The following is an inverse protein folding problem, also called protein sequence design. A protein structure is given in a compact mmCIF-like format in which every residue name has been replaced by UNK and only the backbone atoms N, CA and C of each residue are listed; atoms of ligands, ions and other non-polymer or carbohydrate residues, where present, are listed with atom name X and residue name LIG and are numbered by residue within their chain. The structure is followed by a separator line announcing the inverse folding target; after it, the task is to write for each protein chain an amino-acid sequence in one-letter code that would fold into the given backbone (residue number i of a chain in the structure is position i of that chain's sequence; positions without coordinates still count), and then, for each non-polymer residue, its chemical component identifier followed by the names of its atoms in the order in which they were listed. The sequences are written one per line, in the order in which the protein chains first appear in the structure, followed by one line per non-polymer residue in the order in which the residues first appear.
data_IF_429930671334
#
_entry.id   IF_429930671334
#
_cell.length_a   1.000
_cell.length_b   1.000
_cell.length_c   1.000
_cell.angle_alpha   90.00
_cell.angle_beta   90.00
_cell.angle_gamma   90.00
#
_symmetry.space_group_name_H-M   'P 1'
#
loop_
_entity.id
_entity.type
_entity.pdbx_description
1 polymer ?
#
# COMPACT_ATOMS: atom_id res chain seq x y z
N UNK A 1 -17.66 19.24 -0.14
CA UNK A 1 -16.65 18.74 -0.87
C UNK A 1 -17.27 17.36 -1.45
N UNK A 2 -17.46 17.13 -2.61
CA UNK A 2 -18.11 16.43 -3.57
C UNK A 2 -16.52 15.80 -4.26
N UNK A 3 -16.50 14.50 -3.83
CA UNK A 3 -15.29 13.95 -4.46
C UNK A 3 -15.92 12.86 -5.98
N UNK A 4 -14.97 13.27 -6.53
CA UNK A 4 -15.22 12.56 -8.30
C UNK A 4 -14.75 11.34 -8.41
N UNK A 5 -13.89 10.58 -7.48
CA UNK A 5 -13.49 9.26 -6.91
C UNK A 5 -13.33 8.93 -5.49
N UNK A 6 -13.72 7.98 -5.31
CA UNK A 6 -13.50 7.03 -3.74
C UNK A 6 -11.55 7.28 -3.53
N UNK A 7 -11.29 7.51 -4.45
CA UNK A 7 -9.41 7.85 -4.38
C UNK A 7 -9.05 9.39 -3.56
N UNK A 8 -10.33 10.11 -3.80
CA UNK A 8 -9.82 11.89 -3.63
C UNK A 8 -10.48 11.75 -2.13
N UNK A 9 -11.14 10.68 -1.80
CA UNK A 9 -11.09 10.43 -0.06
C UNK A 9 -10.27 10.34 0.56
N UNK A 10 -9.00 9.48 0.15
CA UNK A 10 -7.90 9.51 0.38
C UNK A 10 -7.07 10.63 1.30
N UNK A 11 -7.79 12.07 1.06
CA UNK A 11 -7.18 12.93 1.62
C UNK A 11 -7.57 13.03 3.19
N UNK A 12 -8.52 12.13 4.26
CA UNK A 12 -9.04 12.75 5.03
C UNK A 12 -8.08 12.51 5.88
N UNK A 13 -7.70 13.50 6.92
CA UNK A 13 -6.97 13.65 7.89
C UNK A 13 -7.51 13.81 9.41
N UNK A 14 -7.81 12.67 9.37
CA UNK A 14 -8.58 12.64 10.81
C UNK A 14 -8.19 11.93 11.69
N UNK A 15 -7.98 12.84 12.98
CA UNK A 15 -6.94 12.49 14.18
C UNK A 15 -7.84 12.29 15.48
N UNK A 16 -7.58 11.74 16.76
CA UNK A 16 -8.14 11.41 17.80
C UNK A 16 -7.17 11.30 18.91
N UNK A 17 -7.67 12.68 19.60
CA UNK A 17 -6.49 13.42 20.40
C UNK A 17 -6.67 12.42 21.76
N UNK A 18 -6.04 11.68 22.43
CA UNK A 18 -5.91 10.14 23.38
C UNK A 18 -6.10 10.58 25.17
N UNK A 19 -6.35 11.55 25.05
CA UNK A 19 -6.94 12.43 26.17
C UNK A 19 -6.95 11.75 27.64
N UNK A 20 -7.54 10.71 27.64
CA UNK A 20 -7.96 9.82 28.76
C UNK A 20 -6.60 8.82 28.89
N UNK A 21 -5.75 8.55 27.81
CA UNK A 21 -4.87 7.59 27.95
C UNK A 21 -3.65 8.26 28.30
N UNK A 22 -3.85 9.65 27.82
CA UNK A 22 -2.15 10.08 28.23
C UNK A 22 -2.59 11.98 28.73
N UNK A 23 -2.99 11.74 30.55
CA UNK A 23 -3.82 13.22 30.32
C UNK A 23 -2.91 14.02 30.67
N UNK A 24 -1.31 13.98 31.03
CA UNK A 24 -0.32 15.29 31.09
C UNK A 24 0.51 15.35 29.66
N UNK A 25 0.02 14.55 28.35
CA UNK A 25 0.90 14.81 26.94
C UNK A 25 -0.37 14.91 26.14
N UNK A 26 0.27 15.91 24.94
CA UNK A 26 -0.85 15.76 23.73
C UNK A 26 -0.20 14.47 22.97
N UNK A 27 -1.13 13.66 23.01
CA UNK A 27 -1.20 12.62 22.05
C UNK A 27 -1.98 12.01 21.71
N UNK A 28 -2.07 12.48 19.90
CA UNK A 28 -3.14 12.23 19.01
C UNK A 28 -2.13 10.80 17.97
N UNK A 29 -3.60 10.03 17.43
CA UNK A 29 -3.22 9.20 16.78
C UNK A 29 -4.55 9.51 15.31
N UNK A 30 -3.57 9.23 14.09
CA UNK A 30 -3.82 9.51 12.92
C UNK A 30 -4.62 8.24 12.20
N UNK A 31 -6.01 8.37 11.98
CA UNK A 31 -6.72 7.20 11.83
C UNK A 31 -6.74 6.68 10.12
N UNK A 32 -5.74 6.31 9.90
CA UNK A 32 -5.21 5.91 8.39
C UNK A 32 -5.90 4.54 7.73
N UNK A 33 -7.14 4.45 9.21
CA UNK A 33 -8.27 3.03 8.59
C UNK A 33 -9.42 3.72 7.90
N UNK A 34 -9.75 4.84 8.20
CA UNK A 34 -10.53 4.98 7.64
C UNK A 34 -11.07 5.86 5.68
N UNK A 35 -10.39 5.04 5.03
CA UNK A 35 -10.36 4.67 3.79
C UNK A 35 -11.10 3.76 3.28
N UNK A 36 -11.04 3.71 1.62
CA UNK A 36 -11.85 2.37 1.29
C UNK A 36 -10.64 1.29 1.36
N UNK A 37 -9.56 1.22 1.27
CA UNK A 37 -9.12 0.23 1.71
C UNK A 37 -8.96 -0.13 3.02
N UNK A 38 -9.04 0.20 4.04
CA UNK A 38 -9.14 0.31 5.81
C UNK A 38 -7.78 0.56 5.95
N UNK A 39 -6.70 1.27 5.71
CA UNK A 39 -5.13 1.37 5.88
C UNK A 39 -4.76 2.46 5.15
N UNK A 40 -3.73 2.84 5.68
CA UNK A 40 -2.58 3.65 4.81
C UNK A 40 -2.17 3.21 3.67
N UNK A 41 -2.49 1.86 3.61
CA UNK A 41 -1.63 1.56 2.03
C UNK A 41 -2.53 1.93 0.99
N UNK A 42 -3.56 2.47 1.16
CA UNK A 42 -4.43 3.14 -0.23
C UNK A 42 -3.31 4.55 -0.60
N UNK A 43 -2.81 5.16 0.00
CA UNK A 43 -2.12 6.10 -0.44
C UNK A 43 -1.06 5.37 -1.46
N UNK A 44 -0.48 4.76 -1.03
CA UNK A 44 1.25 3.83 -1.48
C UNK A 44 0.47 3.21 -3.02
N UNK A 45 -0.65 2.51 -2.89
CA UNK A 45 -1.15 1.58 -3.60
C UNK A 45 -1.49 2.58 -5.08
N UNK A 46 -2.16 3.97 -4.76
CA UNK A 46 -2.35 5.11 -5.49
C UNK A 46 -1.20 5.29 -6.20
N UNK A 47 -0.27 5.80 -5.77
CA UNK A 47 1.20 6.51 -5.88
C UNK A 47 2.30 5.54 -6.97
N UNK A 48 1.68 4.11 -6.11
CA UNK A 48 2.72 3.10 -7.04
C UNK A 48 2.01 2.92 -8.64
N UNK A 49 0.56 2.83 -8.45
CA UNK A 49 -0.27 3.03 -9.91
C UNK A 49 0.72 3.93 -10.85
N UNK A 50 0.12 5.09 -10.07
CA UNK A 50 0.73 6.29 -10.69
C UNK A 50 2.20 6.27 -11.53
N UNK A 51 2.93 5.93 -10.73
CA UNK A 51 4.35 5.31 -11.18
C UNK A 51 4.50 4.72 -12.50
N UNK A 52 3.41 3.73 -12.37
CA UNK A 52 3.66 2.17 -13.20
C UNK A 52 3.33 3.36 -14.63
N UNK A 53 2.18 3.83 -14.69
CA UNK A 53 1.33 5.04 -15.71
C UNK A 53 1.87 6.19 -16.38
N UNK A 54 3.10 6.72 -15.25
CA UNK A 54 4.03 8.02 -15.45
C UNK A 54 5.17 7.32 -16.17
N UNK A 55 5.88 6.28 -15.75
CA UNK A 55 6.95 5.39 -16.29
C UNK A 55 7.34 4.64 -17.02
N UNK A 56 5.82 3.68 -17.43
CA UNK A 56 6.23 2.59 -18.02
C UNK A 56 4.62 2.58 -18.97
N UNK A 57 4.38 3.64 -18.67
CA UNK A 57 3.13 3.67 -19.73
C UNK A 57 1.84 2.79 -19.49
N UNK A 58 1.64 2.13 -18.54
CA UNK A 58 0.28 1.37 -18.08
C UNK A 58 -0.30 2.28 -18.49
N UNK A 59 -1.47 0.79 -19.57
CA UNK A 59 -2.93 1.86 -19.98
C UNK A 59 -3.99 0.75 -19.29
N UNK A 60 -4.61 0.95 -19.07
CA UNK A 60 -6.04 0.58 -19.31
C UNK A 60 -6.40 -1.02 -20.27
N UNK A 61 -6.73 -1.96 -19.09
CA UNK A 61 -6.34 -3.35 -19.28
C UNK A 61 -5.03 -4.06 -18.86
N UNK A 62 -3.84 -3.06 -18.79
CA UNK A 62 -2.73 -3.57 -18.51
C UNK A 62 -2.91 -4.51 -17.36
N UNK A 63 -1.25 -5.02 -17.30
CA UNK A 63 -1.09 -6.09 -16.24
C UNK A 63 -0.26 -5.92 -15.06
N UNK A 64 -0.46 -5.71 -14.13
CA UNK A 64 -0.05 -5.21 -12.91
C UNK A 64 0.08 -6.26 -11.65
N UNK A 65 1.35 -6.37 -10.65
CA UNK A 65 1.87 -7.17 -10.49
C UNK A 65 2.85 -6.96 -9.12
N UNK A 66 2.22 -7.86 -7.68
CA UNK A 66 3.23 -6.91 -6.54
C UNK A 66 2.78 -8.38 -5.77
N UNK A 67 4.26 -8.43 -4.83
CA UNK A 67 4.31 -9.57 -3.72
C UNK A 67 3.57 -8.92 -2.19
N UNK A 68 2.37 -9.28 -2.04
CA UNK A 68 2.13 -8.47 -1.06
C UNK A 68 0.73 -10.09 0.13
N UNK A 69 0.74 -10.63 1.49
CA UNK A 69 0.48 -10.75 2.11
C UNK A 69 -1.23 -10.03 3.17
N UNK A 70 -0.72 -8.85 2.54
CA UNK A 70 -2.10 -8.13 3.48
C UNK A 70 -2.63 -6.82 2.98
N UNK A 71 -2.46 -6.00 3.40
CA UNK A 71 -3.23 -4.47 3.22
C UNK A 71 -3.06 -3.58 1.63
N UNK A 72 -1.44 -3.93 1.56
CA UNK A 72 -1.00 -3.34 0.43
C UNK A 72 -1.87 -4.40 -0.62
N UNK A 73 -1.92 -5.43 -0.87
CA UNK A 73 -2.47 -6.19 -1.81
C UNK A 73 -4.27 -6.05 -2.05
N UNK A 74 -4.35 -5.82 -1.09
CA UNK A 74 -5.79 -5.06 -0.62
C UNK A 74 -6.49 -4.19 -1.33
N UNK A 75 -5.65 -2.66 -1.15
CA UNK A 75 -5.77 -1.27 -1.49
C UNK A 75 -5.56 -1.64 -3.24
N UNK A 76 -4.04 -2.03 -3.46
CA UNK A 76 -3.98 -2.45 -5.01
C UNK A 76 -4.95 -2.78 -5.79
N UNK A 77 -5.56 -4.00 -5.35
CA UNK A 77 -7.15 -4.56 -5.71
C UNK A 77 -8.14 -3.80 -5.84
N UNK A 78 -8.27 -2.74 -5.31
CA UNK A 78 -9.20 -1.86 -5.49
C UNK A 78 -8.88 -0.78 -6.28
N UNK A 79 -7.60 -0.15 -6.57
CA UNK A 79 -7.06 0.65 -7.39
C UNK A 79 -7.12 0.16 -8.55
N UNK A 80 -6.96 -0.94 -8.60
CA UNK A 80 -6.67 -1.69 -9.81
C UNK A 80 -8.35 -2.13 -10.57
N UNK A 81 -9.10 -2.42 -9.98
CA UNK A 81 -10.27 -2.81 -10.45
C UNK A 81 -10.88 -1.61 -11.07
N UNK A 82 -10.67 -0.45 -10.31
CA UNK A 82 -11.28 1.01 -10.51
C UNK A 82 -10.52 0.92 -11.93
N UNK A 83 -9.18 1.22 -12.22
CA UNK A 83 -8.48 1.51 -12.90
C UNK A 83 -8.66 1.36 -14.51
N UNK A 84 -9.43 -0.38 -14.07
CA UNK A 84 -9.32 -0.89 -15.44
C UNK A 84 -8.37 -2.04 -15.57
N UNK A 85 -7.30 -2.07 -14.58
CA UNK A 85 -6.00 -2.73 -15.07
C UNK A 85 -6.27 -4.45 -14.24
N UNK A 86 -5.73 -5.51 -15.10
CA UNK A 86 -5.22 -6.76 -14.51
C UNK A 86 -4.51 -6.77 -13.38
N UNK A 87 -4.64 -7.50 -12.19
CA UNK A 87 -3.63 -7.52 -11.03
C UNK A 87 -3.89 -8.95 -10.27
N UNK A 88 -2.52 -9.17 -10.30
CA UNK A 88 -1.74 -10.56 -9.68
C UNK A 88 -1.04 -10.38 -8.59
N UNK A 89 -1.65 -10.69 -7.41
CA UNK A 89 -1.05 -10.57 -6.10
C UNK A 89 -0.25 -11.93 -5.99
N UNK A 90 0.85 -12.21 -5.42
CA UNK A 90 1.97 -13.35 -4.92
C UNK A 90 1.71 -13.14 -4.08
N UNK A 91 1.49 -14.08 -2.91
CA UNK A 91 1.17 -14.15 -1.55
C UNK A 91 2.04 -15.23 -1.22
N UNK A 92 1.72 -15.57 0.41
CA UNK A 92 2.22 -16.61 0.80
C UNK A 92 0.89 -17.96 1.65
N UNK A 93 1.54 -18.62 2.26
CA UNK A 93 0.77 -20.07 3.50
C UNK A 93 0.67 -18.73 4.65
N UNK A 94 1.08 -17.90 4.93
CA UNK A 94 0.74 -17.06 6.37
C UNK A 94 0.11 -16.20 6.05
N UNK A 95 -0.43 -15.79 4.78
CA UNK A 95 -0.97 -14.75 4.75
C UNK A 95 -2.48 -15.10 4.95
N UNK A 96 -3.36 -14.06 5.62
CA UNK A 96 -5.04 -14.46 5.83
C UNK A 96 -6.19 -14.18 5.05
N UNK A 97 -6.62 -15.45 5.66
CA UNK A 97 -7.71 -16.10 4.27
C UNK A 97 -8.57 -14.97 4.03
N UNK A 98 -9.39 -14.06 4.92
CA UNK A 98 -10.02 -12.97 4.82
C UNK A 98 -9.12 -11.76 3.89
N UNK A 99 -8.00 -11.50 4.17
CA UNK A 99 -7.26 -10.78 3.01
C UNK A 99 -7.37 -11.35 1.37
N UNK A 100 -7.02 -13.04 0.91
CA UNK A 100 -7.05 -13.01 -0.13
C UNK A 100 -8.36 -13.27 -0.67
N UNK A 101 -9.42 -13.24 0.61
CA UNK A 101 -10.86 -13.16 -0.32
C UNK A 101 -11.22 -12.10 -0.55
N UNK A 102 -10.63 -11.22 0.21
CA UNK A 102 -11.34 -10.02 0.04
C UNK A 102 -10.97 -9.22 -1.47
N UNK A 103 -9.02 -9.76 -1.63
CA UNK A 103 -8.68 -9.22 -2.74
C UNK A 103 -8.78 -10.06 -3.98
N UNK A 104 -9.43 -10.89 -3.87
CA UNK A 104 -10.04 -11.70 -4.96
C UNK A 104 -11.80 -11.52 -5.06
N UNK A 105 -12.38 -10.83 -4.33
CA UNK A 105 -13.64 -9.86 -4.30
C UNK A 105 -13.33 -8.85 -5.19
N UNK A 106 -12.56 -8.14 -5.02
CA UNK A 106 -11.94 -7.13 -5.97
C UNK A 106 -11.51 -7.33 -7.45
N UNK A 107 -11.64 -8.46 -7.67
CA UNK A 107 -11.11 -9.04 -9.03
C UNK A 107 -9.29 -8.64 -9.12
N UNK A 108 -9.04 -9.52 -8.55
CA UNK A 108 -7.53 -10.15 -8.34
C UNK A 108 -7.49 -11.16 -8.13
N UNK A 109 -6.35 -11.87 -9.27
CA UNK A 109 -5.91 -12.80 -9.09
C UNK A 109 -5.04 -13.04 -7.99
N UNK A 110 -4.87 -14.59 -7.10
CA UNK A 110 -3.94 -14.39 -6.11
C UNK A 110 -3.18 -15.58 -6.22
N UNK A 111 -2.08 -15.59 -6.37
CA UNK A 111 -1.00 -16.90 -5.89
C UNK A 111 -0.64 -17.37 -4.39
N UNK A 112 -0.66 -17.94 -4.82
CA UNK A 112 0.27 -18.34 -3.46
C UNK A 112 1.25 -19.73 -3.11
N UNK A 113 2.42 -18.78 -2.95
CA UNK A 113 3.51 -19.62 -2.64
C UNK A 113 3.34 -20.32 -1.94
N UNK A 114 3.94 -21.88 -1.92
CA UNK A 114 4.53 -22.73 -0.27
C UNK A 114 5.93 -23.34 0.21
N UNK A 115 6.54 -22.95 -0.91
CA UNK A 115 7.64 -23.27 -0.87
C UNK A 115 8.68 -22.21 0.18
N UNK A 116 9.33 -22.23 1.23
CA UNK A 116 9.84 -21.44 2.35
C UNK A 116 11.14 -20.68 1.47
N UNK A 117 11.57 -19.97 1.61
CA UNK A 117 12.75 -19.65 1.13
C UNK A 117 13.97 -19.75 2.03
N UNK A 118 15.79 -19.55 1.41
CA UNK A 118 16.75 -20.06 1.86
C UNK A 118 16.82 -19.37 3.38
N UNK A 119 16.32 -18.86 3.79
CA UNK A 119 16.58 -17.52 5.40
C UNK A 119 15.04 -18.15 5.93
N UNK A 120 14.03 -19.28 5.42
CA UNK A 120 13.28 -19.74 6.48
C UNK A 120 11.86 -19.24 6.23
N UNK A 121 11.71 -17.86 5.22
CA UNK A 121 10.45 -17.21 5.24
C UNK A 121 10.01 -17.46 4.16
N UNK A 122 8.96 -16.26 3.63
CA UNK A 122 8.38 -16.97 2.18
C UNK A 122 8.49 -15.51 1.55
N UNK A 123 9.41 -14.31 1.94
CA UNK A 123 9.42 -12.82 0.80
C UNK A 123 10.47 -13.56 -0.25
N UNK A 124 11.44 -14.55 0.05
CA UNK A 124 12.45 -14.51 -1.61
C UNK A 124 11.74 -14.91 -2.14
N UNK A 125 10.79 -16.28 -2.26
CA UNK A 125 9.99 -17.13 -3.03
C UNK A 125 8.60 -16.25 -3.31
N UNK A 126 8.30 -15.49 -2.78
CA UNK A 126 7.20 -14.28 -3.59
C UNK A 126 8.03 -13.69 -4.11
N UNK A 127 9.19 -12.85 -3.99
CA UNK A 127 10.24 -11.71 -4.90
C UNK A 127 10.77 -12.56 -6.24
N UNK A 128 10.70 -14.34 -6.17
CA UNK A 128 11.34 -14.85 -7.21
C UNK A 128 10.42 -14.89 -7.83
N UNK A 129 8.85 -15.43 -7.33
CA UNK A 129 8.00 -15.81 -8.59
C UNK A 129 7.21 -14.32 -9.38
N UNK A 130 7.12 -13.02 -8.30
CA UNK A 130 6.80 -12.23 -9.04
C UNK A 130 8.14 -11.79 -10.55
N UNK A 131 9.50 -11.96 -10.15
CA UNK A 131 10.31 -11.60 -11.16
C UNK A 131 9.69 -12.62 -12.31
N UNK A 132 10.06 -13.84 -11.93
CA UNK A 132 9.18 -15.29 -13.12
C UNK A 132 7.82 -14.13 -14.33
N UNK A 133 7.28 -14.07 -13.58
CA UNK A 133 5.58 -13.02 -13.76
C UNK A 133 6.28 -12.07 -14.63
N UNK A 134 7.41 -10.92 -14.46
CA UNK A 134 7.48 -9.94 -15.27
C UNK A 134 8.59 -10.34 -16.36
N UNK A 135 9.01 -11.42 -16.17
CA UNK A 135 10.17 -12.08 -17.65
C UNK A 135 9.64 -12.44 -18.06
N UNK A 136 8.40 -12.95 -18.23
CA UNK A 136 7.45 -13.38 -19.21
C UNK A 136 7.44 -12.67 -20.54
N UNK A 137 6.99 -13.19 -21.58
CA UNK A 137 6.68 -12.63 -22.65
C UNK A 137 5.63 -11.81 -22.73
N UNK A 138 5.20 -10.46 -22.99
CA UNK A 138 4.07 -9.42 -22.26
C UNK A 138 3.79 -9.42 -20.91
N UNK A 139 4.90 -9.90 -19.96
CA UNK A 139 4.15 -10.12 -18.33
C UNK A 139 4.02 -8.91 -17.98
N UNK A 140 3.42 -8.75 -16.57
CA UNK A 140 3.19 -7.78 -15.71
C UNK A 140 4.05 -6.54 -15.43
N UNK A 141 4.00 -5.45 -15.50
CA UNK A 141 4.36 -4.38 -14.56
C UNK A 141 4.41 -4.59 -12.92
N UNK A 142 5.65 -4.65 -12.33
CA UNK A 142 5.86 -4.69 -11.02
C UNK A 142 5.60 -3.38 -10.21
N UNK A 143 4.93 -2.98 -9.38
CA UNK A 143 4.90 -1.93 -8.69
C UNK A 143 5.99 -1.68 -7.60
N UNK A 144 6.47 -2.63 -6.98
CA UNK A 144 7.82 -3.21 -6.37
C UNK A 144 7.63 -1.91 -5.54
N UNK A 145 7.09 -1.95 -4.59
CA UNK A 145 6.77 -1.38 -3.01
C UNK A 145 7.88 -1.48 -2.10
N UNK A 146 8.88 -2.20 -2.74
CA UNK A 146 10.13 -2.39 -1.53
C UNK A 146 11.67 -1.07 -2.22
N UNK A 147 11.52 -0.92 -3.98
CA UNK A 147 12.28 -0.21 -4.81
C UNK A 147 11.77 1.20 -4.55
N UNK A 148 10.47 1.10 -5.28
CA UNK A 148 9.34 2.24 -6.00
C UNK A 148 9.53 3.28 -4.80
N UNK A 149 10.64 4.57 -5.60
CA UNK A 149 10.33 5.67 -4.31
C UNK A 149 9.07 6.48 -4.30
N UNK A 150 7.81 6.26 -5.28
CA UNK A 150 7.04 6.43 -5.05
C UNK A 150 6.36 6.06 -3.65
N UNK A 151 6.62 4.92 -2.98
CA UNK A 151 6.35 4.21 -1.61
C UNK A 151 6.63 5.58 -0.68
N UNK A 152 7.96 5.66 -0.20
CA UNK A 152 8.27 6.61 0.40
C UNK A 152 7.65 8.21 0.41
N UNK A 153 7.98 8.64 -0.95
CA UNK A 153 7.92 10.01 -1.03
C UNK A 153 5.92 10.45 -1.31
N UNK A 154 4.88 9.66 -1.06
CA UNK A 154 3.52 9.77 -1.22
C UNK A 154 3.66 9.86 0.89
N UNK A 155 4.14 9.51 1.56
CA UNK A 155 4.38 9.41 2.31
C UNK A 155 4.74 11.02 3.37
N UNK A 156 5.50 11.30 2.79
CA UNK A 156 5.78 12.58 2.77
C UNK A 156 5.37 13.85 2.20
N UNK A 157 4.78 13.42 1.02
CA UNK A 157 3.93 14.87 0.10
C UNK A 157 2.35 15.11 0.63
N UNK A 158 1.72 14.00 1.84
CA UNK A 158 0.34 13.44 2.07
C UNK A 158 0.40 12.93 3.57
N UNK A 159 1.16 12.15 3.78
CA UNK A 159 1.51 11.78 5.68
C UNK A 159 1.30 12.55 6.51
N UNK A 160 3.03 12.78 6.10
CA UNK A 160 3.52 13.52 7.05
C UNK A 160 2.83 15.42 7.10
N UNK A 161 2.75 15.71 5.37
CA UNK A 161 1.69 17.14 5.75
C UNK A 161 0.85 16.86 6.55
N UNK A 162 -0.06 16.19 6.25
CA UNK A 162 -1.22 16.27 6.95
C UNK A 162 -1.23 16.22 8.46
N UNK A 163 -0.14 16.14 8.95
CA UNK A 163 0.35 16.04 10.05
C UNK A 163 0.90 17.41 10.77
N UNK A 164 1.50 17.75 9.92
CA UNK A 164 2.50 19.33 10.05
C UNK A 164 1.23 20.27 10.23
N UNK A 165 0.14 20.28 8.94
CA UNK A 165 -1.04 20.87 9.15
C UNK A 165 -1.89 20.90 9.77
N UNK A 166 -2.40 20.35 10.60
CA UNK A 166 -3.59 19.67 12.05
C UNK A 166 -2.89 20.10 12.91
N UNK A 167 -1.34 19.64 13.20
CA UNK A 167 -0.89 19.36 14.50
C UNK A 167 0.67 20.49 15.05
N UNK A 168 1.29 20.79 14.05
CA UNK A 168 2.38 21.31 13.66
C UNK A 168 3.79 20.12 13.96
N UNK A 169 4.76 20.48 13.79
CA UNK A 169 5.65 19.55 14.25
C UNK A 169 5.63 18.97 15.28
N UNK A 170 5.65 17.45 15.45
CA UNK A 170 5.32 17.31 16.70
C UNK A 170 7.17 16.47 17.35
N UNK A 171 6.57 16.27 18.48
CA UNK A 171 7.93 16.09 19.25
C UNK A 171 8.72 14.80 19.31
N UNK A 172 7.36 14.43 18.86
CA UNK A 172 7.85 12.21 18.69
C UNK A 172 6.80 11.94 17.40
N UNK A 173 6.94 10.92 16.71
CA UNK A 173 6.25 10.75 15.95
C UNK A 173 6.46 8.53 15.86
N UNK A 174 5.48 8.10 16.16
CA UNK A 174 5.51 6.63 16.26
C UNK A 174 4.83 6.31 15.18
N UNK A 175 5.55 5.11 14.05
CA UNK A 175 5.27 5.14 13.12
C UNK A 175 5.49 3.50 13.20
N UNK A 176 4.44 2.31 12.48
CA UNK A 176 4.76 0.96 12.78
C UNK A 176 5.76 0.74 11.10
N UNK A 177 6.69 0.00 11.06
CA UNK A 177 7.91 -0.53 10.23
C UNK A 177 7.27 -1.90 9.76
N UNK A 178 7.27 -1.58 8.22
CA UNK A 178 7.05 -2.48 7.56
C UNK A 178 7.85 -2.83 6.17
N UNK A 179 7.99 -2.37 5.19
CA UNK A 179 8.41 -2.00 4.38
C UNK A 179 9.29 -0.69 3.92
N UNK A 180 9.01 -0.09 4.86
CA UNK A 180 9.96 1.30 5.58
C UNK A 180 9.42 3.01 4.88
N UNK A 181 8.56 2.67 4.08
CA UNK A 181 8.61 3.23 2.95
C UNK A 181 7.44 4.67 3.85
N UNK A 182 6.57 4.51 4.92
CA UNK A 182 5.48 5.03 5.44
C UNK A 182 6.80 6.21 6.87
N UNK A 183 7.71 5.47 7.29
CA UNK A 183 8.59 5.80 8.73
C UNK A 183 9.62 6.59 7.40
N UNK A 184 9.81 6.35 5.98
CA UNK A 184 11.45 7.00 5.38
C UNK A 184 10.62 8.40 4.98
N UNK A 185 9.52 7.77 4.17
CA UNK A 185 8.45 9.67 4.15
C UNK A 185 8.56 10.39 5.44
N UNK A 186 8.29 9.93 6.26
CA UNK A 186 7.36 11.15 7.55
C UNK A 186 8.89 11.37 8.07
N UNK A 187 9.67 10.88 7.32
CA UNK A 187 11.69 11.25 8.36
C UNK A 187 12.48 12.07 6.69
N UNK A 188 11.95 12.72 6.23
CA UNK A 188 12.34 13.59 4.67
C UNK A 188 11.90 14.86 4.87
#
# INVERSE_FOLDING_TARGET
MIAGSIEELDENSQFVRLKNSFPKHDVYAKLEGLNTAGSVKLKTAIALVDSLEKLHGLQPGGWVVESSSGSLGIALSGVCARRGYKLTIVTDLNANSRSISHMRALGAEVEVVQSLDAAGGFLGTRLARVRELVEMPGGPLWTNQYENVANPEVHSKKTYRAIVEELGDPDYLFVGAGTTGTLMGVSM
#
